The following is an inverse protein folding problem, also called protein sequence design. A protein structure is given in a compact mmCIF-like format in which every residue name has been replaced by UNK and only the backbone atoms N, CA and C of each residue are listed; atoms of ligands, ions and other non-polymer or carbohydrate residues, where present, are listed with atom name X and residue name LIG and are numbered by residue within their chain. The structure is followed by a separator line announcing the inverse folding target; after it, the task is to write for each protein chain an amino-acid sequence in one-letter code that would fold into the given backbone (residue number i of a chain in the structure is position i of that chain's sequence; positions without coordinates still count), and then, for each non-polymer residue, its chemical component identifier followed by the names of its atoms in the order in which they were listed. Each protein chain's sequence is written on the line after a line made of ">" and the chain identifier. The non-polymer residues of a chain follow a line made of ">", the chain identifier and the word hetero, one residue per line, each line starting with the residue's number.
data_IF_984813363142
#
_entry.id   IF_984813363142
#
_cell.length_a   1.000
_cell.length_b   1.000
_cell.length_c   1.000
_cell.angle_alpha   90.00
_cell.angle_beta   90.00
_cell.angle_gamma   90.00
#
_symmetry.space_group_name_H-M   'P 1'
#
loop_
_entity.id
_entity.type
_entity.pdbx_description
1 polymer ?
#
# COMPACT_ATOMS: atom_id res chain seq x y z
N UNK A 1 -21.85 4.23 -21.88
CA UNK A 1 -21.41 4.09 -20.43
C UNK A 1 -21.92 5.65 -19.29
N UNK A 2 -22.42 4.99 -18.58
CA UNK A 2 -22.28 6.11 -17.43
C UNK A 2 -21.72 5.80 -16.65
N UNK A 3 -20.06 7.34 -16.62
CA UNK A 3 -19.77 7.44 -15.88
C UNK A 3 -20.14 7.32 -14.21
N UNK A 4 -19.24 5.94 -13.78
CA UNK A 4 -19.31 5.97 -12.00
C UNK A 4 -18.61 6.76 -11.52
N UNK A 5 -19.27 8.07 -10.99
CA UNK A 5 -18.66 8.82 -10.56
C UNK A 5 -18.49 8.40 -8.66
N UNK A 6 -17.20 7.63 -8.67
CA UNK A 6 -17.12 7.11 -7.66
C UNK A 6 -16.73 8.17 -6.81
N UNK A 7 -17.05 9.02 -5.41
CA UNK A 7 -16.73 9.38 -4.78
C UNK A 7 -15.58 8.91 -3.31
N UNK A 8 -14.64 9.83 -3.46
CA UNK A 8 -13.56 9.82 -2.34
C UNK A 8 -14.70 8.96 -0.86
N UNK A 9 -14.47 7.52 -0.25
CA UNK A 9 -14.66 6.65 0.53
C UNK A 9 -14.24 6.28 1.13
N UNK A 10 -14.18 5.87 2.77
CA UNK A 10 -13.34 4.61 3.51
C UNK A 10 -13.44 3.54 2.46
N UNK A 11 -12.62 2.55 3.43
CA UNK A 11 -12.16 1.08 2.58
C UNK A 11 -13.52 0.37 2.79
N UNK A 12 -13.91 -0.47 1.25
CA UNK A 12 -14.90 -1.16 1.42
C UNK A 12 -14.65 -2.67 1.20
N UNK A 13 -15.30 -3.57 1.78
CA UNK A 13 -15.35 -4.96 1.02
C UNK A 13 -15.34 -5.18 -0.15
N UNK A 14 -14.83 -5.78 -1.56
CA UNK A 14 -14.86 -5.55 -2.74
C UNK A 14 -14.22 -4.58 -3.67
N UNK A 15 -13.73 -3.58 -2.93
CA UNK A 15 -12.76 -2.34 -3.40
C UNK A 15 -11.71 -3.38 -4.20
N UNK A 16 -11.40 -2.54 -5.24
CA UNK A 16 -9.70 -3.06 -5.90
C UNK A 16 -8.69 -2.10 -5.51
N UNK A 17 -7.42 -2.64 -5.12
CA UNK A 17 -6.57 -2.27 -4.80
C UNK A 17 -5.10 -2.31 -5.74
N UNK A 18 -4.89 -1.39 -6.13
CA UNK A 18 -3.36 -1.55 -7.05
C UNK A 18 -2.13 -1.20 -5.98
N UNK A 19 -1.12 -2.45 -5.37
CA UNK A 19 -0.12 -2.01 -4.88
C UNK A 19 1.33 -1.86 -5.16
N UNK A 20 2.01 -1.35 -4.43
CA UNK A 20 3.67 -1.89 -5.19
C UNK A 20 4.60 -2.96 -3.70
N UNK A 21 4.62 -3.68 -3.90
CA UNK A 21 5.05 -5.07 -2.63
C UNK A 21 6.41 -5.87 -3.30
N UNK A 22 7.50 -5.95 -2.56
CA UNK A 22 8.27 -6.78 -2.74
C UNK A 22 7.97 -8.26 -2.80
N UNK A 23 8.83 -9.04 -3.90
CA UNK A 23 9.36 -10.25 -4.38
C UNK A 23 9.81 -10.75 -3.68
N UNK A 24 10.79 -10.39 -2.39
CA UNK A 24 11.30 -10.95 -1.51
C UNK A 24 11.05 -10.24 -0.31
N UNK A 25 11.92 -11.50 0.53
CA UNK A 25 11.58 -11.11 2.33
C UNK A 25 11.97 -9.69 2.62
N UNK A 26 11.41 -9.00 3.39
CA UNK A 26 12.31 -7.12 3.94
C UNK A 26 13.60 -7.38 3.94
N UNK A 27 14.21 -6.21 4.25
CA UNK A 27 15.74 -6.16 4.56
C UNK A 27 15.91 -6.59 6.01
N UNK A 28 16.86 -7.18 6.53
CA UNK A 28 16.97 -7.76 7.95
C UNK A 28 16.52 -6.33 9.24
N UNK A 29 16.83 -5.42 8.45
CA UNK A 29 16.84 -4.18 9.33
C UNK A 29 15.30 -3.62 9.15
N UNK A 30 14.56 -3.84 8.40
CA UNK A 30 13.16 -3.22 8.01
C UNK A 30 12.09 -4.63 8.71
N UNK A 31 12.74 -5.97 8.42
CA UNK A 31 11.75 -6.94 9.07
C UNK A 31 12.08 -7.18 10.90
N UNK A 32 13.31 -6.55 11.47
CA UNK A 32 13.12 -6.20 12.36
C UNK A 32 12.49 -5.33 13.16
N UNK A 33 12.49 -4.21 12.35
CA UNK A 33 11.77 -2.85 13.12
C UNK A 33 10.22 -3.23 12.71
N UNK A 34 9.57 -4.02 11.91
CA UNK A 34 8.05 -5.01 11.90
C UNK A 34 7.93 -5.59 12.81
N UNK A 35 9.02 -6.47 13.20
CA UNK A 35 8.69 -7.36 14.58
C UNK A 35 8.79 -6.70 15.83
N UNK A 36 9.53 -5.66 15.78
CA UNK A 36 9.38 -4.60 17.03
C UNK A 36 8.46 -3.75 17.26
N UNK A 37 8.19 -3.37 16.32
CA UNK A 37 6.40 -2.41 16.51
C UNK A 37 5.49 -3.43 17.06
N UNK A 38 5.33 -4.81 15.96
CA UNK A 38 4.64 -6.01 16.32
C UNK A 38 4.81 -6.06 18.12
N UNK A 39 5.55 -6.38 18.72
CA UNK A 39 6.24 -6.61 19.76
C UNK A 39 5.45 -5.68 21.02
N UNK A 40 5.83 -4.55 20.22
CA UNK A 40 5.68 -3.27 21.46
C UNK A 40 4.37 -3.15 21.60
N UNK A 41 3.16 -2.79 20.22
CA UNK A 41 2.03 -2.63 20.24
C UNK A 41 0.87 -3.62 20.16
N UNK A 42 1.52 -4.75 19.79
CA UNK A 42 0.36 -5.77 19.57
C UNK A 42 -0.19 -5.75 17.88
N UNK A 43 -1.16 -6.52 17.91
CA UNK A 43 -1.95 -6.70 16.97
C UNK A 43 -1.42 -7.50 15.83
N UNK A 44 -2.18 -6.87 14.51
CA UNK A 44 -1.94 -8.30 14.12
C UNK A 44 -0.96 -7.29 12.55
N UNK A 45 -0.24 -8.21 12.31
CA UNK A 45 0.46 -7.57 10.88
C UNK A 45 -0.49 -7.40 9.62
N UNK A 46 -0.13 -7.04 8.67
CA UNK A 46 -1.08 -6.73 7.70
C UNK A 46 0.04 -7.04 6.40
N UNK A 47 -0.72 -8.04 5.49
CA UNK A 47 -0.46 -9.36 4.56
C UNK A 47 -0.77 -8.58 3.38
N UNK A 48 -0.07 -8.89 2.42
CA UNK A 48 1.47 -8.62 1.92
C UNK A 48 1.63 -7.14 2.24
N UNK A 49 2.68 -6.68 2.81
CA UNK A 49 3.61 -5.66 3.20
C UNK A 49 3.88 -4.99 1.69
N UNK A 50 3.07 -3.45 1.60
CA UNK A 50 3.06 -2.86 0.52
C UNK A 50 3.15 -1.61 0.73
N UNK A 51 2.81 -0.98 -0.21
CA UNK A 51 2.42 0.30 -0.89
C UNK A 51 1.58 0.56 -1.35
N UNK A 52 0.19 1.37 -1.00
CA UNK A 52 -0.83 1.53 -1.56
C UNK A 52 -0.75 2.59 -2.48
N UNK A 53 -1.05 2.10 -4.20
CA UNK A 53 -1.09 3.66 -4.95
C UNK A 53 -2.43 3.84 -4.92
N UNK A 54 -3.29 2.97 -5.80
CA UNK A 54 -4.40 3.52 -5.77
C UNK A 54 -5.78 2.73 -5.02
N UNK A 55 -7.30 2.74 -4.71
CA UNK A 55 -8.09 2.12 -4.80
C UNK A 55 -9.00 2.45 -5.52
N UNK A 56 -9.96 1.65 -6.31
CA UNK A 56 -10.86 1.73 -6.89
C UNK A 56 -12.23 1.10 -7.04
N UNK A 57 -13.55 1.33 -7.51
CA UNK A 57 -14.36 0.26 -7.58
C UNK A 57 -14.86 -0.11 -8.85
N UNK A 58 -14.46 -1.04 -9.26
CA UNK A 58 -14.81 -2.24 -10.49
C UNK A 58 -15.15 -3.24 -10.32
N UNK A 59 -16.30 -3.36 -11.31
CA UNK A 59 -16.67 -4.91 -11.40
C UNK A 59 -15.73 -6.10 -12.72
N UNK A 60 -14.66 -5.12 -13.35
CA UNK A 60 -13.88 -5.60 -14.22
C UNK A 60 -12.55 -5.48 -13.65
N UNK A 61 -12.06 -6.40 -12.92
CA UNK A 61 -10.67 -6.28 -11.90
C UNK A 61 -9.87 -7.05 -13.24
N UNK A 62 -10.49 -8.11 -14.32
CA UNK A 62 -9.73 -8.44 -15.71
C UNK A 62 -8.98 -7.63 -16.34
N UNK A 63 -10.32 -6.64 -16.83
CA UNK A 63 -9.85 -5.42 -17.90
C UNK A 63 -8.19 -4.78 -16.97
N UNK A 64 -8.14 -4.21 -15.45
CA UNK A 64 -7.36 -4.08 -14.79
C UNK A 64 -6.12 -3.97 -14.70
N UNK A 65 -6.35 -5.76 -14.44
CA UNK A 65 -5.15 -6.47 -14.32
C UNK A 65 -4.72 -6.53 -16.01
N UNK A 66 -5.03 -6.60 -16.85
CA UNK A 66 -4.81 -6.43 -18.59
C UNK A 66 -4.15 -5.18 -18.95
N UNK A 67 -4.43 -4.26 -18.51
CA UNK A 67 -3.80 -2.76 -18.28
C UNK A 67 -2.45 -2.52 -16.92
N UNK A 68 -2.58 -3.29 -16.18
CA UNK A 68 -1.60 -2.79 -15.24
C UNK A 68 0.17 -3.80 -15.86
N UNK A 69 -0.49 -5.13 -16.74
CA UNK A 69 0.60 -5.78 -17.21
C UNK A 69 0.81 -5.50 -18.18
N UNK A 70 0.26 -5.13 -19.51
CA UNK A 70 1.09 -3.74 -20.30
C UNK A 70 1.86 -2.80 -19.96
N UNK A 71 1.95 -2.47 -18.48
CA UNK A 71 2.75 -1.28 -18.34
C UNK A 71 3.83 -1.76 -17.73
N UNK A 72 3.91 -2.72 -17.22
CA UNK A 72 4.77 -3.47 -16.11
C UNK A 72 6.73 -3.19 -16.29
N UNK A 73 6.47 -3.33 -17.73
CA UNK A 73 7.89 -2.91 -18.24
C UNK A 73 8.32 -1.48 -18.14
N UNK A 74 7.51 -0.43 -17.87
CA UNK A 74 7.92 0.75 -17.91
C UNK A 74 8.25 1.29 -16.71
N UNK A 75 8.08 0.36 -15.22
CA UNK A 75 8.14 0.14 -13.98
C UNK A 75 9.21 -0.02 -13.90
N UNK A 76 10.10 0.21 -12.22
CA UNK A 76 11.10 0.15 -12.30
C UNK A 76 11.49 -0.57 -10.69
N UNK A 77 12.01 -1.64 -10.22
CA UNK A 77 12.19 -1.72 -9.09
C UNK A 77 12.69 -0.52 -7.94
N UNK A 78 12.11 0.30 -6.91
CA UNK A 78 12.19 1.14 -6.18
C UNK A 78 12.47 0.73 -4.41
N UNK A 79 13.34 1.78 -3.87
CA UNK A 79 14.27 1.09 -2.61
C UNK A 79 12.50 1.73 -1.86
N UNK A 80 12.02 0.86 -0.59
CA UNK A 80 10.90 1.98 -0.11
C UNK A 80 11.48 1.68 1.50
N UNK A 81 11.63 2.93 1.56
CA UNK A 81 12.05 3.71 2.90
C UNK A 81 11.04 4.60 3.80
N UNK A 82 10.86 4.25 5.05
CA UNK A 82 9.69 4.86 5.72
C UNK A 82 10.51 5.82 6.88
N UNK A 83 9.98 7.31 7.21
CA UNK A 83 10.37 8.32 7.40
C UNK A 83 9.59 8.75 8.63
N UNK A 84 8.38 7.97 8.69
CA UNK A 84 7.48 8.11 10.02
C UNK A 84 6.14 7.10 9.80
N UNK A 85 6.03 7.20 11.52
CA UNK A 85 4.81 6.83 11.97
C UNK A 85 3.98 7.50 12.20
N UNK A 86 2.74 6.60 12.09
CA UNK A 86 1.41 7.66 12.76
C UNK A 86 0.06 6.40 12.98
N UNK A 87 -0.48 6.36 13.88
CA UNK A 87 -2.12 5.69 14.08
C UNK A 87 -3.06 6.35 13.13
N UNK A 88 -3.90 5.71 12.43
CA UNK A 88 -5.12 6.09 12.16
C UNK A 88 -6.15 5.61 13.22
N UNK A 89 -6.90 6.47 13.57
CA UNK A 89 -7.94 5.88 14.38
C UNK A 89 -9.25 5.29 13.43
N UNK A 90 -9.39 4.34 14.10
CA UNK A 90 -10.61 3.52 13.09
C UNK A 90 -11.85 4.86 13.16
N UNK A 91 -12.45 4.75 11.94
CA UNK A 91 -13.27 6.03 11.80
C UNK A 91 -15.04 5.46 12.20
N UNK A 92 -14.96 4.29 12.87
CA UNK A 92 -15.66 3.29 13.80
C UNK A 92 -15.20 2.62 14.80
N UNK A 93 -15.30 2.95 16.27
CA UNK A 93 -15.14 2.29 17.45
C UNK A 93 -14.21 0.72 17.34
N UNK A 94 -13.42 1.14 15.92
CA UNK A 94 -12.48 -0.63 15.83
C UNK A 94 -11.40 -0.08 15.84
N UNK A 95 -10.77 -1.25 15.43
CA UNK A 95 -9.32 -1.62 15.73
C UNK A 95 -8.07 -0.18 15.31
N UNK A 96 -7.48 0.05 16.32
CA UNK A 96 -5.96 1.19 15.41
C UNK A 96 -5.69 0.48 14.62
N UNK A 97 -4.87 1.64 13.57
CA UNK A 97 -4.03 0.82 12.32
C UNK A 97 -3.05 1.64 12.85
N UNK A 98 -1.84 0.92 12.02
CA UNK A 98 -0.76 1.45 12.47
C UNK A 98 0.15 1.62 10.81
N UNK A 99 0.40 3.35 10.18
CA UNK A 99 0.83 3.50 8.96
C UNK A 99 2.14 4.23 9.24
N UNK A 100 3.10 3.69 8.15
CA UNK A 100 4.16 4.33 7.86
C UNK A 100 4.17 5.32 6.77
N UNK A 101 4.65 6.06 6.93
CA UNK A 101 4.95 7.40 5.61
C UNK A 101 6.20 6.94 5.08
N UNK A 102 6.03 7.03 3.65
CA UNK A 102 7.28 6.30 3.00
C UNK A 102 8.07 7.43 2.44
N UNK A 103 9.06 7.65 2.89
CA UNK A 103 10.43 8.69 1.80
C UNK A 103 9.80 9.03 0.63
N UNK A 104 10.35 10.36 0.28
CA UNK A 104 10.21 10.68 -1.57
C UNK A 104 11.45 9.83 -1.53
N UNK A 105 11.09 9.69 -3.07
CA UNK A 105 11.85 8.66 -4.01
C UNK A 105 11.64 8.93 -4.83
N UNK A 106 12.18 9.07 -6.31
CA UNK A 106 11.56 9.91 -7.98
C UNK A 106 11.22 8.68 -8.43
N UNK A 107 11.67 7.16 -8.00
CA UNK A 107 11.58 6.21 -9.07
C UNK A 107 9.98 5.73 -8.33
N UNK A 108 9.83 5.91 -7.33
CA UNK A 108 8.37 5.78 -7.54
C UNK A 108 7.34 6.57 -7.41
N UNK A 109 7.89 7.52 -7.13
CA UNK A 109 6.73 8.42 -7.61
C UNK A 109 6.41 8.52 -9.11
N UNK A 110 7.70 7.96 -10.04
CA UNK A 110 7.38 8.06 -11.41
C UNK A 110 6.87 6.68 -11.46
N UNK A 111 6.89 5.59 -11.25
CA UNK A 111 6.03 4.35 -10.84
C UNK A 111 4.76 4.43 -10.61
N UNK A 112 4.26 5.49 -9.22
CA UNK A 112 2.98 5.39 -9.11
C UNK A 112 2.14 6.20 -9.66
N UNK A 113 2.81 7.38 -10.56
CA UNK A 113 2.34 8.32 -11.54
C UNK A 113 1.58 7.53 -13.07
N UNK A 114 2.65 6.87 -13.03
CA UNK A 114 2.18 5.78 -14.70
C UNK A 114 1.70 4.77 -14.05
N UNK A 115 1.13 4.12 -13.12
CA UNK A 115 -0.08 3.25 -12.69
C UNK A 115 -1.51 4.14 -12.66
N UNK A 116 -1.28 5.25 -11.98
CA UNK A 116 -2.51 6.23 -11.73
C UNK A 116 -2.68 6.78 -13.04
N UNK A 117 -2.01 6.57 -14.37
CA UNK A 117 -2.41 7.16 -15.87
C UNK A 117 -2.89 5.87 -16.07
N UNK A 118 -3.01 4.89 -15.69
CA UNK A 118 -3.10 3.64 -16.56
C UNK A 118 -4.31 3.37 -15.88
N UNK A 119 -5.08 3.92 -14.05
CA UNK A 119 -6.07 3.48 -14.43
C UNK A 119 -7.22 4.53 -14.54
N UNK A 120 -7.11 6.03 -14.84
CA UNK A 120 -7.59 6.83 -15.35
C UNK A 120 -7.97 6.08 -16.72
N UNK A 121 -7.10 6.04 -17.52
CA UNK A 121 -7.23 5.20 -19.09
C UNK A 121 -8.39 4.44 -18.52
N UNK A 122 -8.27 3.56 -18.06
CA UNK A 122 -9.49 2.41 -17.39
C UNK A 122 -11.03 3.07 -17.20
N UNK A 123 -11.01 4.52 -17.08
CA UNK A 123 -12.00 5.13 -16.92
C UNK A 123 -12.66 4.72 -15.00
N UNK A 124 -11.37 4.42 -14.41
CA UNK A 124 -11.59 4.07 -12.66
C UNK A 124 -11.28 5.35 -12.08
N UNK A 125 -12.09 5.88 -11.48
CA UNK A 125 -11.67 7.06 -10.74
C UNK A 125 -11.16 7.02 -9.45
N UNK A 126 -10.42 7.08 -8.66
CA UNK A 126 -9.69 6.93 -7.10
C UNK A 126 -10.41 7.25 -6.17
N UNK A 127 -10.57 6.18 -5.46
CA UNK A 127 -11.43 6.09 -4.28
C UNK A 127 -10.65 6.91 -3.15
N UNK A 128 -9.52 7.26 -3.02
CA UNK A 128 -9.18 8.44 -2.05
C UNK A 128 -9.20 10.01 -2.23
N UNK A 129 -9.47 10.81 -1.39
CA UNK A 129 -9.54 11.63 -1.41
C UNK A 129 -7.82 12.65 -2.09
N UNK A 130 -8.82 13.56 -2.92
CA UNK A 130 -7.50 14.32 -3.95
C UNK A 130 -6.25 14.75 -3.19
N UNK A 131 -6.72 15.29 -1.83
CA UNK A 131 -5.57 16.10 -1.17
C UNK A 131 -4.51 15.02 -0.56
N UNK A 132 -4.74 13.27 -0.58
CA UNK A 132 -4.11 12.32 -0.28
C UNK A 132 -2.45 12.60 -0.49
N UNK A 133 -2.08 13.20 0.92
CA UNK A 133 -0.27 13.58 0.78
C UNK A 133 0.44 12.09 0.31
N UNK A 134 1.41 12.13 1.30
CA UNK A 134 2.68 10.44 1.15
C UNK A 134 1.95 9.35 0.50
N UNK A 135 2.55 8.58 -0.16
CA UNK A 135 2.43 7.16 -0.07
C UNK A 135 2.50 6.40 1.14
N UNK A 136 1.89 5.93 1.61
CA UNK A 136 1.89 5.06 2.98
C UNK A 136 2.11 3.36 3.06
N UNK A 137 2.22 2.52 4.11
CA UNK A 137 2.47 1.24 4.35
C UNK A 137 1.41 0.78 5.29
N UNK A 138 0.44 0.08 5.63
CA UNK A 138 -0.30 -0.27 6.73
C UNK A 138 -0.13 -1.49 6.95
N UNK A 139 0.63 -1.04 8.33
CA UNK A 139 1.91 -2.56 9.10
C UNK A 139 0.83 -2.82 9.88
N UNK A 140 0.20 -2.80 11.19
CA UNK A 140 -0.25 -3.50 11.81
C UNK A 140 -1.35 -2.67 11.74
N UNK A 141 -2.99 -3.93 12.31
CA UNK A 141 -4.53 -3.63 12.25
C UNK A 141 -4.49 -4.18 13.94
N UNK A 142 -5.53 -3.83 14.54
CA UNK A 142 -6.31 -3.86 16.01
C UNK A 142 -4.84 -3.85 17.18
N UNK A 143 -4.38 -2.96 16.75
CA UNK A 143 -3.53 -2.56 17.91
C UNK A 143 -4.10 -2.31 19.34
N UNK A 144 -3.26 -3.11 20.09
CA UNK A 144 -3.37 -3.08 21.84
C UNK A 144 -3.00 -2.38 22.33
N UNK A 145 -1.83 -1.83 22.24
CA UNK A 145 -0.62 -1.39 23.08
C UNK A 145 -0.57 0.35 22.48
N UNK A 146 -1.21 1.49 22.62
CA UNK A 146 -0.98 3.05 21.89
C UNK A 146 0.85 3.95 22.49
N UNK A 147 0.18 3.58 23.94
CA UNK A 147 1.00 4.70 24.96
C UNK A 147 2.51 4.05 24.90
N UNK A 148 2.94 2.69 24.32
CA UNK A 148 4.28 2.49 24.64
C UNK A 148 5.01 2.91 23.31
N UNK A 149 5.14 4.03 22.17
CA UNK A 149 5.38 4.23 20.72
C UNK A 149 6.29 5.47 21.01
N UNK A 150 5.78 6.37 22.10
CA UNK A 150 6.13 7.93 21.50
C UNK A 150 7.64 7.88 22.23
N UNK A 151 8.43 6.69 22.72
CA UNK A 151 9.69 6.62 23.96
C UNK A 151 10.50 6.07 22.89
N UNK A 152 10.19 5.29 21.56
CA UNK A 152 11.77 4.36 21.19
C UNK A 152 11.41 4.46 19.59
N UNK A 153 11.00 5.45 19.38
CA UNK A 153 10.88 5.66 17.32
C UNK A 153 12.30 6.34 17.04
N UNK A 154 13.23 5.96 17.57
CA UNK A 154 15.02 6.67 17.61
C UNK A 154 15.23 5.93 16.28
N UNK A 155 14.60 4.81 15.53
CA UNK A 155 15.52 4.46 14.46
C UNK A 155 15.00 4.68 12.80
N UNK A 156 14.03 5.51 13.13
CA UNK A 156 13.67 5.91 11.90
C UNK A 156 14.34 6.98 11.14
N UNK A 157 14.74 7.13 9.93
CA UNK A 157 14.74 6.48 8.95
C UNK A 157 14.83 4.92 8.38
N UNK A 158 14.22 4.07 8.36
CA UNK A 158 15.09 2.87 8.21
C UNK A 158 14.22 2.36 6.52
N UNK A 159 14.95 1.80 5.81
CA UNK A 159 14.80 0.73 4.72
C UNK A 159 14.18 -0.33 4.93
N UNK A 160 12.92 -0.55 4.49
CA UNK A 160 12.32 -1.88 4.28
C UNK A 160 12.30 -2.67 3.83
N UNK A 161 11.95 -2.79 2.27
CA UNK A 161 12.46 -3.41 1.16
C UNK A 161 12.63 -2.75 -0.18
N UNK A 162 12.75 -3.76 -1.46
CA UNK A 162 11.94 -2.73 -2.49
C UNK A 162 11.40 -3.89 -3.17
N UNK A 163 10.30 -2.84 -3.43
CA UNK A 163 8.99 -2.69 -4.31
C UNK A 163 9.34 -3.24 -5.83
N UNK A 164 9.04 -4.71 -5.88
CA UNK A 164 9.56 -5.05 -7.15
C UNK A 164 8.63 -5.62 -8.37
N UNK A 165 7.30 -5.47 -7.60
CA UNK A 165 6.23 -6.36 -8.25
C UNK A 165 4.99 -5.28 -8.25
N UNK A 166 3.94 -5.56 -8.68
CA UNK A 166 2.71 -4.63 -8.75
C UNK A 166 1.29 -5.82 -8.17
N UNK A 167 0.97 -5.64 -7.48
CA UNK A 167 -0.04 -6.74 -7.08
C UNK A 167 -1.59 -6.00 -7.36
N UNK A 168 -2.04 -6.32 -7.61
CA UNK A 168 -4.18 -6.29 -7.89
C UNK A 168 -4.38 -7.18 -7.11
N UNK A 169 -5.33 -6.32 -6.03
CA UNK A 169 -6.04 -7.29 -4.99
C UNK A 169 -6.95 -6.47 -4.67
N UNK A 170 -8.16 -7.26 -3.87
CA UNK A 170 -9.36 -6.85 -4.06
C UNK A 170 -9.81 -7.22 -1.91
N UNK A 171 -10.62 -5.88 -1.75
CA UNK A 171 -10.26 -5.87 0.32
C UNK A 171 -11.60 -6.99 0.21
N UNK A 172 -11.01 -8.10 1.00
CA UNK A 172 -12.07 -9.08 1.71
C UNK A 172 -12.39 -8.68 3.29
N UNK A 173 -11.70 -7.80 3.42
CA UNK A 173 -12.29 -7.23 5.02
C UNK A 173 -11.15 -6.28 6.07
N UNK A 174 -10.90 -5.64 6.88
CA UNK A 174 -10.35 -4.74 7.27
C UNK A 174 -8.80 -5.20 6.92
N UNK A 175 -7.96 -4.55 6.41
CA UNK A 175 -6.41 -4.93 5.64
C UNK A 175 -6.32 -6.15 5.64
N UNK A 176 -7.18 -6.87 4.89
CA UNK A 176 -7.38 -8.02 4.52
C UNK A 176 -7.29 -8.12 2.87
N UNK A 177 -6.55 -8.90 2.29
CA UNK A 177 -6.53 -8.46 0.86
C UNK A 177 -6.38 -9.93 0.04
N UNK A 178 -7.43 -10.25 -0.95
CA UNK A 178 -7.23 -11.51 -1.74
C UNK A 178 -6.30 -10.87 -3.37
N UNK A 179 -5.44 -11.63 -3.43
CA UNK A 179 -4.55 -11.29 -4.45
C UNK A 179 -5.16 -12.01 -5.77
N UNK A 180 -5.64 -10.73 -6.71
CA UNK A 180 -6.38 -11.36 -8.25
C UNK A 180 -5.39 -11.69 -9.01
N UNK A 181 -4.24 -10.88 -8.68
CA UNK A 181 -2.97 -11.34 -9.97
C UNK A 181 -1.78 -9.81 -9.14
N UNK A 182 -0.32 -10.39 -10.24
CA UNK A 182 0.96 -10.22 -9.44
C UNK A 182 1.80 -10.29 -10.66
N UNK A 183 2.46 -9.14 -11.00
CA UNK A 183 3.37 -8.87 -11.77
C UNK A 183 4.48 -8.36 -11.53
N UNK A 184 5.79 -9.16 -12.14
CA UNK A 184 7.11 -8.54 -11.25
C UNK A 184 7.48 -7.89 -12.71
N UNK A 185 8.02 -6.52 -12.20
CA UNK A 185 8.90 -5.73 -12.53
C UNK A 185 10.18 -6.18 -13.16
N UNK A 186 10.75 -5.51 -14.40
CA UNK A 186 12.04 -6.28 -15.06
C UNK A 186 12.83 -5.33 -13.95
N UNK A 187 13.72 -6.25 -13.85
CA UNK A 187 15.28 -6.06 -13.27
C UNK A 187 16.11 -5.23 -14.62
N UNK A 188 16.77 -3.91 -14.42
CA UNK A 188 17.77 -3.55 -15.40
C UNK A 188 18.60 -4.28 -15.05
N UNK A 189 19.09 -4.48 -16.19
CA UNK A 189 20.82 -5.37 -16.42
C UNK A 189 21.31 -4.69 -16.18
#
# INVERSE_FOLDING_TARGET
>A
MAAISASPRPAAAGDICVLLAPSRPPFVTGAAFIDQLQADLGGERVEPLHVTVDRVATDDAAALIRSVRDSIGRLRPAPIRVDRLYFLPSQSRGPEIVKLEVGPDPILEEDTNELLVVLRRCGLPSLYPSDRAKPTITTLQRVTRRDSVEADLAELPVDLFVADQVIVSRIVGLARYEILDTATMPTSG
#
